data_IF_820706480032
#
_entry.id   IF_820706480032
#
_cell.length_a   1.000
_cell.length_b   1.000
_cell.length_c   1.000
_cell.angle_alpha   90.00
_cell.angle_beta   90.00
_cell.angle_gamma   90.00
#
_symmetry.space_group_name_H-M   'P 1'
#
loop_
_entity.id
_entity.type
_entity.pdbx_description
1 polymer ?
#
# COMPACT_ATOMS: atom_id res chain seq x y z
N UNK A 1 -12.40 -15.76 -11.63
CA UNK A 1 -12.98 -14.58 -11.88
C UNK A 1 -12.10 -13.86 -13.04
N UNK A 2 -11.23 -13.07 -12.85
CA UNK A 2 -10.85 -12.58 -14.00
C UNK A 2 -10.22 -13.37 -15.32
N UNK A 3 -10.18 -14.71 -15.84
CA UNK A 3 -9.54 -15.72 -16.64
C UNK A 3 -11.06 -16.03 -17.28
N UNK A 4 -12.15 -16.13 -16.93
CA UNK A 4 -13.44 -16.44 -17.32
C UNK A 4 -14.78 -15.44 -17.55
N UNK A 5 -14.46 -14.43 -16.72
CA UNK A 5 -15.25 -13.41 -16.84
C UNK A 5 -15.05 -12.43 -18.06
N UNK A 6 -15.87 -12.13 -18.96
CA UNK A 6 -15.29 -11.25 -20.00
C UNK A 6 -16.08 -9.70 -19.34
N UNK A 7 -16.89 -9.27 -18.47
CA UNK A 7 -16.78 -8.01 -17.43
C UNK A 7 -15.97 -7.88 -16.63
N UNK A 8 -15.31 -9.00 -16.37
CA UNK A 8 -14.25 -8.91 -15.07
C UNK A 8 -12.99 -8.46 -15.80
N UNK A 9 -12.92 -8.66 -17.52
CA UNK A 9 -11.52 -8.65 -18.00
C UNK A 9 -11.31 -7.03 -18.28
N UNK A 10 -12.65 -6.96 -18.90
CA UNK A 10 -13.33 -5.26 -19.32
C UNK A 10 -12.88 -4.32 -18.63
N UNK A 11 -12.75 -4.09 -16.85
CA UNK A 11 -12.61 -3.43 -16.08
C UNK A 11 -11.02 -3.56 -15.33
N UNK A 12 -10.36 -3.80 -16.09
CA UNK A 12 -8.63 -3.37 -16.51
C UNK A 12 -8.60 -1.72 -15.78
N UNK A 13 -8.94 -1.49 -14.25
CA UNK A 13 -9.21 -0.45 -13.67
C UNK A 13 -8.03 -0.16 -13.50
N UNK A 14 -7.80 1.11 -14.48
CA UNK A 14 -6.62 1.75 -14.37
C UNK A 14 -6.39 2.84 -13.20
N UNK A 15 -7.03 3.08 -12.35
CA UNK A 15 -7.22 3.82 -10.83
C UNK A 15 -6.09 3.41 -10.05
N UNK A 16 -5.12 4.16 -9.25
CA UNK A 16 -4.08 3.46 -8.50
C UNK A 16 -4.44 4.53 -7.18
N UNK A 17 -4.53 4.52 -6.31
CA UNK A 17 -3.97 5.36 -4.94
C UNK A 17 -2.47 6.22 -5.61
N UNK A 18 -2.60 7.01 -4.40
CA UNK A 18 -1.43 7.91 -4.82
C UNK A 18 -0.52 7.96 -4.47
N UNK A 19 -0.27 6.85 -3.84
CA UNK A 19 0.75 6.37 -3.12
C UNK A 19 0.86 4.95 -2.80
N UNK A 20 1.83 4.17 -2.96
CA UNK A 20 2.01 2.25 -2.52
C UNK A 20 3.37 2.32 -1.67
N UNK A 21 3.43 1.62 -1.12
CA UNK A 21 4.52 0.69 -0.45
C UNK A 21 4.87 -0.59 -1.29
N UNK A 22 6.34 -0.13 -2.01
CA UNK A 22 7.11 -1.55 -2.75
C UNK A 22 7.66 -2.23 -1.75
N UNK A 23 6.77 -3.23 -1.62
CA UNK A 23 7.63 -4.38 -0.51
C UNK A 23 8.40 -5.08 -1.34
N UNK A 24 8.83 -4.49 -2.54
CA UNK A 24 10.25 -5.33 -3.13
C UNK A 24 9.86 -6.76 -3.50
N UNK A 25 10.75 -7.37 -4.16
CA UNK A 25 11.01 -9.01 -4.64
C UNK A 25 10.99 -9.84 -3.55
N UNK A 26 10.42 -11.08 -4.18
CA UNK A 26 9.75 -12.10 -2.94
C UNK A 26 10.86 -12.47 -2.45
N UNK A 27 12.30 -12.81 -2.63
CA UNK A 27 12.95 -13.53 -1.88
C UNK A 27 13.71 -12.02 -0.24
N UNK A 28 12.98 -10.71 -0.74
CA UNK A 28 13.51 -9.89 0.21
C UNK A 28 14.26 -8.99 0.30
N UNK A 29 15.22 -9.15 -1.46
CA UNK A 29 16.48 -8.68 -1.26
C UNK A 29 16.61 -6.79 -1.05
N UNK A 30 15.25 -6.61 -0.98
CA UNK A 30 15.39 -5.20 -0.91
C UNK A 30 14.59 -4.34 0.25
N UNK A 31 14.11 -3.71 0.62
CA UNK A 31 13.71 -2.56 1.80
C UNK A 31 11.91 -2.49 1.37
N UNK A 32 11.38 -2.68 1.76
CA UNK A 32 10.15 -1.86 1.67
C UNK A 32 10.05 -0.46 1.26
N UNK A 33 9.68 0.37 0.64
CA UNK A 33 9.25 1.72 0.67
C UNK A 33 8.59 2.51 -0.03
N UNK A 34 7.78 3.64 0.18
CA UNK A 34 7.16 4.61 -0.38
C UNK A 34 7.59 4.76 -1.69
N UNK A 35 6.52 4.63 -2.07
CA UNK A 35 6.36 5.15 -3.52
C UNK A 35 4.95 6.23 -4.14
N UNK A 36 5.30 7.06 -5.23
CA UNK A 36 4.28 7.98 -5.64
C UNK A 36 3.92 7.06 -7.07
N UNK A 37 2.98 7.08 -7.52
CA UNK A 37 2.39 6.13 -8.43
C UNK A 37 2.32 6.96 -9.39
N UNK A 38 2.54 8.26 -9.79
CA UNK A 38 2.55 8.86 -10.89
C UNK A 38 3.43 8.96 -11.24
N UNK A 39 4.77 8.61 -10.30
CA UNK A 39 6.13 8.68 -10.59
C UNK A 39 6.98 7.90 -11.36
N UNK A 40 6.05 6.39 -11.47
CA UNK A 40 5.99 4.95 -11.63
C UNK A 40 5.14 4.79 -12.70
N UNK A 41 6.45 4.31 -13.67
CA UNK A 41 5.60 3.88 -14.70
C UNK A 41 5.71 2.64 -15.08
N UNK A 42 4.41 1.64 -15.25
CA UNK A 42 4.17 0.27 -15.09
C UNK A 42 4.01 -0.43 -13.75
N UNK A 43 2.88 0.18 -12.99
CA UNK A 43 2.88 -0.53 -11.77
C UNK A 43 1.75 -1.34 -12.06
N UNK A 44 1.80 -2.41 -11.57
CA UNK A 44 0.96 -3.19 -11.41
C UNK A 44 0.23 -3.49 -10.05
N UNK A 45 -0.91 -4.73 -9.87
CA UNK A 45 -1.98 -4.81 -8.99
C UNK A 45 -1.32 -4.74 -7.65
N UNK A 46 -2.00 -4.41 -6.63
CA UNK A 46 -1.63 -4.61 -5.28
C UNK A 46 -2.21 -4.59 -3.82
N UNK A 47 -2.44 -5.04 -2.85
CA UNK A 47 -2.85 -5.82 -1.94
C UNK A 47 -3.35 -4.21 -1.14
N UNK A 48 -4.48 -4.10 -0.44
CA UNK A 48 -5.20 -3.15 0.43
C UNK A 48 -4.55 -3.85 2.09
N UNK A 49 -4.44 -3.03 3.10
CA UNK A 49 -4.26 -3.83 4.69
C UNK A 49 -5.55 -3.41 5.46
N UNK A 50 -6.78 -3.68 5.74
CA UNK A 50 -7.52 -3.58 6.60
C UNK A 50 -7.17 -4.01 7.77
N UNK A 51 -6.92 -2.84 8.83
CA UNK A 51 -6.51 -3.32 10.28
C UNK A 51 -7.08 -2.27 11.15
N UNK A 52 -7.17 -1.93 12.54
CA UNK A 52 -7.37 -1.13 13.67
C UNK A 52 -5.95 -0.50 13.72
N UNK A 53 -5.83 0.72 14.08
CA UNK A 53 -4.84 1.50 14.70
C UNK A 53 -4.04 0.71 15.97
N UNK A 54 -4.54 0.08 16.67
CA UNK A 54 -4.23 -0.72 17.90
C UNK A 54 -4.24 0.97 19.15
N UNK A 55 -3.68 0.73 20.30
CA UNK A 55 -3.43 2.00 21.53
C UNK A 55 -1.59 2.29 21.45
N UNK A 56 -1.06 1.44 20.10
CA UNK A 56 0.57 2.32 19.87
C UNK A 56 -0.03 2.69 18.76
N UNK A 57 0.52 3.84 18.21
CA UNK A 57 0.58 4.34 16.92
C UNK A 57 1.48 3.65 16.15
N UNK A 58 1.44 2.77 15.18
CA UNK A 58 2.13 1.99 14.16
C UNK A 58 3.30 3.32 13.57
N UNK A 59 4.12 2.60 12.81
CA UNK A 59 4.78 3.72 11.63
C UNK A 59 4.11 4.37 11.29
N UNK A 60 3.75 5.70 11.13
CA UNK A 60 2.97 6.50 9.96
C UNK A 60 3.55 7.12 9.51
N UNK A 61 3.02 7.99 8.27
CA UNK A 61 3.66 8.78 7.36
C UNK A 61 3.26 10.02 7.78
N UNK A 62 4.43 10.91 7.91
CA UNK A 62 4.30 12.02 8.51
C UNK A 62 5.51 13.50 7.23
N UNK A 63 5.15 14.44 7.22
CA UNK A 63 6.00 15.13 6.60
C UNK A 63 7.20 15.08 6.52
N UNK A 64 7.86 15.30 7.96
CA UNK A 64 9.23 15.04 8.55
C UNK A 64 9.73 13.76 8.45
N UNK A 65 9.38 12.68 8.12
CA UNK A 65 9.64 11.28 8.39
C UNK A 65 9.61 10.74 6.02
N UNK A 66 8.74 11.59 5.54
CA UNK A 66 8.29 11.53 4.00
C UNK A 66 9.51 10.35 3.23
N UNK A 67 10.57 11.15 3.43
CA UNK A 67 11.57 10.59 2.43
C UNK A 67 12.49 9.75 2.66
N UNK A 68 12.87 9.86 3.93
CA UNK A 68 13.04 8.70 4.72
C UNK A 68 12.43 7.24 4.41
N UNK A 69 11.20 7.25 4.14
CA UNK A 69 9.84 6.43 4.26
C UNK A 69 10.09 5.87 2.79
N UNK A 70 10.30 7.08 1.54
CA UNK A 70 10.68 6.65 0.04
C UNK A 70 12.07 5.75 0.07
N UNK A 71 12.90 5.90 0.92
CA UNK A 71 14.59 5.62 0.71
C UNK A 71 14.43 3.86 1.15
N UNK A 72 13.72 3.64 2.11
CA UNK A 72 13.34 2.67 2.55
C UNK A 72 13.22 2.54 4.00
N UNK A 73 12.28 1.44 4.34
CA UNK A 73 11.92 1.01 5.63
C UNK A 73 12.16 -0.36 5.85
N UNK A 74 12.93 -0.24 7.02
CA UNK A 74 13.66 -1.14 7.72
C UNK A 74 12.61 -2.41 8.34
N UNK A 75 12.73 -3.88 8.09
CA UNK A 75 11.30 -4.69 8.33
C UNK A 75 11.49 -4.49 9.64
N UNK A 76 11.94 -4.33 10.83
CA UNK A 76 12.15 -4.19 12.08
C UNK A 76 11.54 -3.04 13.18
N UNK A 77 11.41 -2.25 11.63
CA UNK A 77 10.57 -0.49 12.58
C UNK A 77 9.12 -0.76 11.67
N UNK A 78 8.53 -1.82 11.27
CA UNK A 78 7.18 -1.83 11.48
C UNK A 78 6.86 -2.16 12.31
N UNK A 79 5.35 -2.40 12.73
CA UNK A 79 4.32 -2.87 13.17
C UNK A 79 4.18 -4.78 12.64
N UNK A 80 3.83 -5.73 14.02
CA UNK A 80 4.21 -7.22 13.78
C UNK A 80 2.99 -7.51 12.34
N UNK A 81 1.94 -6.47 12.29
CA UNK A 81 0.69 -6.94 11.37
C UNK A 81 1.12 -5.69 9.98
N UNK A 82 1.78 -4.81 9.98
CA UNK A 82 2.84 -4.25 8.41
C UNK A 82 3.96 -5.55 8.00
N UNK A 83 4.82 -5.82 8.68
CA UNK A 83 5.78 -7.05 8.83
C UNK A 83 4.90 -8.00 7.98
N UNK A 84 4.18 -8.25 8.62
CA UNK A 84 3.23 -9.47 8.48
C UNK A 84 2.39 -9.40 6.90
N UNK A 85 1.86 -8.20 6.85
CA UNK A 85 1.08 -7.42 5.91
C UNK A 85 2.06 -7.92 4.32
N UNK A 86 3.15 -7.15 4.69
CA UNK A 86 4.68 -7.24 3.46
C UNK A 86 4.89 -8.69 3.07
N UNK A 87 4.91 -9.72 4.32
CA UNK A 87 5.12 -11.15 4.06
C UNK A 87 3.62 -11.40 2.54
N UNK A 88 2.61 -11.20 3.49
CA UNK A 88 1.68 -11.82 3.13
C UNK A 88 1.37 -11.58 1.39
N UNK A 89 1.99 -10.27 0.68
CA UNK A 89 2.42 -9.32 -0.22
C UNK A 89 2.64 -10.09 -1.44
N UNK A 90 3.83 -10.30 -0.81
CA UNK A 90 5.28 -10.92 -1.51
C UNK A 90 4.97 -12.41 -1.90
N UNK A 91 4.22 -13.11 -0.68
CA UNK A 91 3.44 -14.59 -1.07
C UNK A 91 2.58 -14.26 -1.89
N UNK A 92 1.85 -13.77 -2.51
CA UNK A 92 0.51 -13.71 -3.18
C UNK A 92 1.20 -12.98 -4.49
N UNK A 93 2.41 -12.82 -4.57
CA UNK A 93 3.24 -12.44 -5.92
C UNK A 93 2.48 -11.33 -5.95
N UNK A 94 2.33 -10.74 -5.29
CA UNK A 94 1.78 -8.86 -5.46
C UNK A 94 3.00 -8.47 -4.73
N UNK A 95 3.56 -7.39 -5.26
CA UNK A 95 4.75 -6.30 -5.71
C UNK A 95 4.19 -4.59 -4.35
N UNK A 96 2.91 -4.51 -4.35
CA UNK A 96 2.76 -3.36 -3.90
C UNK A 96 1.69 -3.58 -2.84
N UNK A 97 1.99 -2.68 -1.75
CA UNK A 97 0.89 -2.72 -0.76
C UNK A 97 0.37 -1.77 -0.38
N UNK A 98 -1.13 -1.25 -0.26
CA UNK A 98 -1.57 0.06 0.31
C UNK A 98 -1.83 -0.33 2.12
N UNK A 99 -1.26 0.96 2.98
CA UNK A 99 -1.50 0.94 4.79
C UNK A 99 -1.51 2.36 4.49
N UNK A 100 -2.96 2.61 5.11
CA UNK A 100 -3.55 3.98 5.70
C UNK A 100 -2.15 4.54 6.17
N UNK A 101 -2.04 4.43 7.14
CA UNK A 101 -0.85 5.01 7.76
C UNK A 101 0.85 5.68 7.34
N UNK A 102 1.11 4.70 6.73
CA UNK A 102 2.05 4.78 5.57
C UNK A 102 1.65 5.54 4.38
N UNK A 103 0.47 5.30 3.65
CA UNK A 103 0.31 5.74 2.05
C UNK A 103 -0.54 7.11 2.39
N UNK A 104 -0.86 7.47 3.32
CA UNK A 104 -1.06 8.78 3.52
C UNK A 104 -0.75 9.86 4.48
N UNK A 105 -0.13 10.79 4.20
CA UNK A 105 0.44 11.97 4.85
C UNK A 105 -0.40 12.43 6.38
N UNK A 106 0.02 11.85 7.23
CA UNK A 106 -1.04 12.11 8.36
C UNK A 106 -1.27 12.73 9.13
N UNK A 107 -0.33 13.85 9.06
CA UNK A 107 -0.20 15.74 9.67
C UNK A 107 -0.35 16.58 8.91
N UNK A 108 -0.48 16.37 7.60
CA UNK A 108 -1.03 17.28 6.90
C UNK A 108 -2.31 17.16 5.88
N UNK A 109 -3.46 17.92 6.72
CA UNK A 109 -4.49 17.90 6.18
C UNK A 109 -5.42 17.74 5.50
N UNK A 110 -4.80 18.87 4.33
CA UNK A 110 -4.85 18.87 2.76
C UNK A 110 -4.98 17.35 2.10
N UNK A 111 -3.44 16.48 2.99
CA UNK A 111 -3.25 14.93 1.66
C UNK A 111 -4.86 14.22 2.59
N UNK A 112 -4.54 14.69 4.03
CA UNK A 112 -5.57 13.53 4.74
C UNK A 112 -7.12 13.42 3.91
N UNK A 113 -7.72 14.71 3.72
CA UNK A 113 -9.10 14.83 3.20
C UNK A 113 -8.98 14.33 1.53
N UNK A 114 -7.96 14.13 0.88
CA UNK A 114 -7.89 13.96 -0.53
C UNK A 114 -7.59 12.42 -0.56
N UNK A 115 -7.25 11.62 0.28
CA UNK A 115 -6.84 10.39 0.63
C UNK A 115 -8.07 9.75 1.38
N UNK A 116 -8.68 10.74 2.25
CA UNK A 116 -9.62 9.56 3.03
C UNK A 116 -11.40 9.57 1.64
N UNK A 117 -10.93 10.66 0.78
CA UNK A 117 -12.18 10.66 -0.12
C UNK A 117 -12.29 9.80 -1.05
N UNK A 118 -11.35 8.99 -1.52
CA UNK A 118 -11.19 7.96 -2.38
C UNK A 118 -10.52 6.83 -1.36
N UNK A 119 -10.53 6.65 -0.21
CA UNK A 119 -10.13 5.24 0.19
C UNK A 119 -11.05 4.16 0.00
N UNK A 120 -12.49 4.45 -0.53
CA UNK A 120 -13.71 3.28 -1.19
C UNK A 120 -12.82 3.05 -2.37
N UNK A 121 -12.14 3.65 -2.96
CA UNK A 121 -11.80 3.50 -4.18
C UNK A 121 -10.49 2.35 -4.24
N UNK A 122 -9.74 3.01 -3.22
CA UNK A 122 -8.46 1.84 -2.50
C UNK A 122 -8.90 0.26 -3.06
N UNK A 123 -10.21 0.48 -1.64
CA UNK A 123 -10.43 -0.89 -1.66
C UNK A 123 -11.17 -1.79 -2.48
N UNK A 124 -11.85 -0.89 -3.35
CA UNK A 124 -12.95 -1.75 -4.86
C UNK A 124 -11.95 -1.52 -5.40
N UNK A 125 -10.53 -1.37 -5.92
CA UNK A 125 -9.14 -1.50 -6.87
C UNK A 125 -7.95 -2.35 -6.21
N UNK A 126 -8.13 -2.79 -5.09
CA UNK A 126 -7.29 -3.49 -4.62
C UNK A 126 -7.63 -5.04 -5.04
N UNK A 127 -6.76 -5.84 -5.93
CA UNK A 127 -6.23 -6.76 -5.89
C UNK A 127 -7.06 -8.21 -4.57
N UNK A 128 -6.48 -8.07 -3.39
CA UNK A 128 -6.90 -8.56 -2.56
C UNK A 128 -6.84 -7.66 -1.91
N UNK A 129 -7.79 -7.62 -0.19
CA UNK A 129 -7.33 -6.91 1.02
C UNK A 129 -6.93 -7.90 1.86
N UNK A 130 -6.36 -7.67 2.40
CA UNK A 130 -5.76 -8.66 3.86
C UNK A 130 -5.91 -7.88 5.15
N UNK A 131 -7.08 -8.82 5.79
CA UNK A 131 -7.46 -8.08 6.91
C UNK A 131 -6.73 -8.65 8.20
N UNK A 132 -6.03 -8.13 9.43
CA UNK A 132 -5.28 -8.27 10.37
C UNK A 132 -5.61 -7.57 11.94
#
# INVERSE_FOLDING_TARGET
>A
CKDNHEKCKLESNTWLPSRLLDVGPRDGSQLPRLIETKESNDLGPYAALSHMWGSLIPLRTIQGNYQELKSGIPMWKLSKNFAQAVVTTRQLKLRYLWIDSLCIIQDLASDWNKEAATMHKVYSHAEVTIVA
#
